data_IF_056340000766
#
_entry.id   IF_056340000766
#
_cell.length_a   1.000
_cell.length_b   1.000
_cell.length_c   1.000
_cell.angle_alpha   90.00
_cell.angle_beta   90.00
_cell.angle_gamma   90.00
#
_symmetry.space_group_name_H-M   'P 1'
#
loop_
_entity.id
_entity.type
_entity.pdbx_description
1 polymer ?
#
# COMPACT_ATOMS: atom_id res chain seq x y z
N UNK A 1 28.05 3.00 22.45
CA UNK A 1 26.82 3.97 22.25
C UNK A 1 26.48 4.07 21.32
N UNK A 2 27.44 3.62 20.22
CA UNK A 2 26.02 3.76 18.60
C UNK A 2 25.11 2.90 18.43
N UNK A 3 25.74 1.38 18.22
CA UNK A 3 25.05 0.52 17.93
C UNK A 3 23.71 0.27 19.01
N UNK A 4 23.56 0.89 20.08
CA UNK A 4 22.85 0.76 20.72
C UNK A 4 21.63 1.86 20.17
N UNK A 5 22.05 2.94 19.71
CA UNK A 5 21.04 4.38 19.32
C UNK A 5 20.51 3.72 18.03
N UNK A 6 21.52 2.88 17.05
CA UNK A 6 20.59 2.40 15.29
C UNK A 6 20.32 1.29 15.94
N UNK A 7 20.03 0.68 17.05
CA UNK A 7 19.15 -0.76 17.11
C UNK A 7 17.97 -0.05 17.76
N UNK A 8 17.88 0.65 18.46
CA UNK A 8 17.07 1.62 19.44
C UNK A 8 15.97 2.05 18.16
N UNK A 9 16.74 2.63 17.07
CA UNK A 9 16.26 3.76 15.88
C UNK A 9 15.45 3.19 15.09
N UNK A 10 16.78 1.94 14.68
CA UNK A 10 15.74 0.99 13.65
C UNK A 10 14.93 0.09 14.49
N UNK A 11 14.67 0.02 14.95
CA UNK A 11 13.51 -1.15 15.70
C UNK A 11 12.06 0.03 15.98
N UNK A 12 12.33 1.25 16.03
CA UNK A 12 11.02 2.14 16.70
C UNK A 12 10.73 2.40 14.82
N UNK A 13 11.73 2.61 13.73
CA UNK A 13 11.83 2.73 12.12
C UNK A 13 10.78 1.88 11.69
N UNK A 14 11.20 0.25 12.30
CA UNK A 14 10.53 -0.75 11.77
C UNK A 14 9.23 -1.06 12.49
N UNK A 15 8.95 -0.36 13.52
CA UNK A 15 7.85 -0.98 14.70
C UNK A 15 6.54 0.57 13.86
N UNK A 16 7.59 1.92 13.37
CA UNK A 16 6.54 2.49 12.94
C UNK A 16 6.12 2.32 12.01
N UNK A 17 6.48 1.46 10.82
CA UNK A 17 6.13 0.68 9.87
C UNK A 17 4.98 -0.09 9.45
N UNK A 18 5.04 -0.89 10.82
CA UNK A 18 4.03 -1.87 10.58
C UNK A 18 2.87 -1.47 11.34
N UNK A 19 3.31 -0.61 12.79
CA UNK A 19 2.04 0.31 13.32
C UNK A 19 1.15 1.22 12.17
N UNK A 20 1.64 1.58 11.35
CA UNK A 20 1.37 2.48 10.00
C UNK A 20 0.34 1.71 9.07
N UNK A 21 0.83 0.05 8.98
CA UNK A 21 0.41 -0.72 8.06
C UNK A 21 -0.81 -0.88 8.51
N UNK A 22 -0.88 -1.53 9.90
CA UNK A 22 -1.72 -1.51 10.80
C UNK A 22 -3.00 -0.64 10.83
N UNK A 23 -2.55 0.11 11.15
CA UNK A 23 -3.67 1.73 10.97
C UNK A 23 -4.44 1.41 9.67
N UNK A 24 -3.62 1.29 8.38
CA UNK A 24 -4.01 1.45 7.14
C UNK A 24 -5.41 0.33 6.98
N UNK A 25 -4.94 -0.70 7.46
CA UNK A 25 -6.28 -1.90 7.39
C UNK A 25 -7.04 -1.57 8.26
N UNK A 26 -6.85 -0.89 9.51
CA UNK A 26 -8.53 -0.45 9.99
C UNK A 26 -8.92 0.43 9.42
N UNK A 27 -8.15 1.40 8.88
CA UNK A 27 -8.90 2.64 7.79
C UNK A 27 -9.68 2.48 6.87
N UNK A 28 -9.31 1.21 6.20
CA UNK A 28 -10.01 0.41 5.07
C UNK A 28 -11.03 0.13 5.49
N UNK A 29 -10.91 -1.22 6.34
CA UNK A 29 -11.50 -1.88 7.08
C UNK A 29 -12.91 -0.93 7.89
N UNK A 30 -12.51 0.12 8.45
CA UNK A 30 -14.35 0.83 8.42
C UNK A 30 -14.47 1.62 7.58
N UNK A 31 -13.77 2.06 6.41
CA UNK A 31 -14.32 2.90 5.29
C UNK A 31 -15.15 1.99 4.36
N UNK A 32 -15.31 0.42 4.31
CA UNK A 32 -16.07 -0.46 3.57
C UNK A 32 -16.20 -1.59 4.31
N UNK A 33 -16.48 -1.98 5.27
CA UNK A 33 -16.97 -3.48 6.50
C UNK A 33 -16.76 -4.03 6.09
N UNK A 34 -15.55 -4.56 5.03
CA UNK A 34 -15.06 -5.82 4.46
C UNK A 34 -13.60 -6.07 4.79
N UNK A 35 -12.93 -6.86 4.43
CA UNK A 35 -11.13 -6.87 4.77
C UNK A 35 -10.46 -7.03 3.13
N UNK A 36 -10.03 -6.18 2.87
CA UNK A 36 -9.40 -5.63 1.82
C UNK A 36 -7.76 -6.77 1.96
N UNK A 37 -7.92 -7.89 0.50
CA UNK A 37 -6.67 -8.80 0.54
C UNK A 37 -5.38 -8.14 -0.44
N UNK A 38 -5.77 -7.41 -0.59
CA UNK A 38 -4.77 -6.56 -1.58
C UNK A 38 -3.99 -5.69 -1.14
N UNK A 39 -4.77 -5.45 0.19
CA UNK A 39 -3.53 -3.93 0.54
C UNK A 39 -1.77 -3.70 0.31
N UNK A 40 -1.73 -5.36 0.69
CA UNK A 40 -0.43 -5.82 1.18
C UNK A 40 0.67 -5.73 -0.32
N UNK A 41 -0.05 -6.22 -1.36
CA UNK A 41 0.50 -6.25 -2.60
C UNK A 41 0.18 -4.72 -2.88
N UNK A 42 -0.45 -4.14 -3.12
CA UNK A 42 -0.63 -2.68 -3.19
C UNK A 42 0.64 -1.80 -2.34
N UNK A 43 0.92 -2.71 -1.31
CA UNK A 43 1.82 -1.16 -0.26
C UNK A 43 3.08 -1.57 -0.96
N UNK A 44 3.35 -3.23 -1.50
CA UNK A 44 4.52 -3.86 -2.07
C UNK A 44 4.64 -3.25 -3.48
N UNK A 45 3.79 -2.93 -4.05
CA UNK A 45 4.38 -2.69 -5.52
C UNK A 45 4.45 -1.10 -5.59
N UNK A 46 3.48 -0.31 -4.58
CA UNK A 46 4.60 1.26 -4.22
C UNK A 46 5.71 1.27 -3.77
N UNK A 47 5.82 0.55 -2.68
CA UNK A 47 7.60 0.06 -2.25
C UNK A 47 8.38 0.32 -3.75
N UNK A 48 8.00 -0.68 -4.44
CA UNK A 48 8.79 -0.93 -5.73
C UNK A 48 9.32 -0.24 -7.01
N UNK A 49 7.87 1.18 -7.17
CA UNK A 49 8.23 2.21 -7.58
C UNK A 49 9.23 3.00 -6.82
N UNK A 50 9.24 3.38 -5.75
CA UNK A 50 9.82 4.29 -4.87
C UNK A 50 11.27 3.64 -5.05
N UNK A 51 11.52 1.99 -5.02
CA UNK A 51 13.24 1.80 -5.34
C UNK A 51 13.53 1.73 -6.59
N UNK A 52 12.72 1.38 -7.68
CA UNK A 52 13.14 1.91 -8.73
C UNK A 52 13.74 3.21 -9.23
N UNK A 53 13.08 4.35 -8.75
CA UNK A 53 13.15 5.84 -8.86
C UNK A 53 14.37 6.08 -8.48
N UNK A 54 14.60 5.65 -7.27
CA UNK A 54 16.00 5.65 -6.36
C UNK A 54 17.10 4.89 -7.24
N UNK A 55 16.69 3.55 -7.63
CA UNK A 55 17.52 2.86 -8.67
C UNK A 55 18.14 3.51 -9.61
N UNK A 56 17.36 4.54 -10.53
CA UNK A 56 17.62 5.27 -11.54
C UNK A 56 18.11 6.76 -11.26
N UNK A 57 18.27 6.68 -10.10
CA UNK A 57 19.38 7.59 -9.73
C UNK A 57 18.46 9.00 -9.22
N UNK A 58 17.05 8.82 -9.07
CA UNK A 58 15.97 10.03 -8.45
C UNK A 58 16.43 10.24 -6.96
N UNK A 59 16.74 11.29 -6.64
CA UNK A 59 16.98 11.70 -5.02
C UNK A 59 15.80 11.41 -4.19
N UNK A 60 16.38 10.79 -2.83
CA UNK A 60 15.26 10.08 -1.99
C UNK A 60 14.04 11.01 -2.03
N UNK A 61 13.95 12.56 -1.78
CA UNK A 61 12.85 13.19 -1.65
C UNK A 61 11.77 13.05 -3.23
N UNK A 62 12.54 13.54 -4.36
CA UNK A 62 11.67 13.12 -5.38
C UNK A 62 11.27 11.66 -5.52
N UNK A 63 11.30 10.77 -5.49
CA UNK A 63 11.63 9.55 -5.53
C UNK A 63 10.35 8.98 -4.47
N UNK A 64 10.05 9.81 -3.57
CA UNK A 64 9.53 9.91 -2.20
C UNK A 64 8.06 10.53 -2.81
N UNK A 65 8.10 12.11 -3.10
CA UNK A 65 7.20 12.40 -3.72
C UNK A 65 6.39 11.85 -4.87
N UNK A 66 7.23 11.77 -5.82
CA UNK A 66 7.01 10.75 -7.23
C UNK A 66 5.47 9.75 -7.03
N UNK A 67 6.42 8.88 -5.69
CA UNK A 67 5.75 7.42 -5.09
C UNK A 67 4.77 7.81 -4.81
N UNK A 68 4.77 8.87 -3.82
CA UNK A 68 2.97 9.35 -3.12
C UNK A 68 2.24 9.42 -4.47
N UNK A 69 2.61 10.71 -5.15
CA UNK A 69 1.71 10.64 -6.70
C UNK A 69 0.90 9.65 -7.60
N UNK A 70 2.24 9.03 -7.74
CA UNK A 70 1.63 7.98 -8.62
C UNK A 70 0.94 6.28 -7.97
N UNK A 71 1.44 6.17 -6.88
CA UNK A 71 0.24 5.40 -5.68
C UNK A 71 -0.71 6.13 -5.08
N UNK A 72 -1.16 7.38 -5.02
CA UNK A 72 -2.43 7.46 -4.92
C UNK A 72 -3.50 7.95 -6.20
N UNK A 73 -2.82 8.19 -7.34
CA UNK A 73 -3.94 8.20 -8.57
C UNK A 73 -3.76 6.78 -9.12
N UNK A 74 -2.83 5.70 -8.46
CA UNK A 74 -2.98 4.36 -8.91
C UNK A 74 -4.43 3.36 -8.14
N UNK A 75 -4.33 4.20 -6.90
CA UNK A 75 -5.54 3.62 -5.86
C UNK A 75 -6.74 4.09 -6.62
N UNK A 76 -6.63 5.15 -7.14
CA UNK A 76 -8.06 5.80 -7.56
C UNK A 76 -8.58 5.49 -9.00
N UNK A 77 -7.84 5.11 -9.56
CA UNK A 77 -6.96 4.15 -10.80
C UNK A 77 -8.76 2.71 -10.40
N UNK A 78 -7.58 2.18 -9.58
CA UNK A 78 -8.56 1.17 -9.00
C UNK A 78 -9.64 1.06 -8.72
N UNK A 79 -9.86 2.36 -7.51
CA UNK A 79 -11.21 2.39 -6.82
C UNK A 79 -12.17 2.97 -8.22
N UNK A 80 -11.95 3.66 -9.38
CA UNK A 80 -12.75 4.18 -10.29
C UNK A 80 -12.84 3.17 -11.51
N UNK A 81 -12.49 2.14 -11.57
CA UNK A 81 -12.01 1.35 -12.92
C UNK A 81 -12.78 0.09 -12.25
N UNK A 82 -12.60 -0.52 -11.23
CA UNK A 82 -12.67 -1.44 -10.50
C UNK A 82 -13.50 -1.60 -9.48
N UNK A 83 -14.02 -0.79 -8.56
CA UNK A 83 -14.95 -0.88 -7.52
C UNK A 83 -16.18 -0.01 -8.12
N UNK A 84 -16.19 0.94 -9.12
CA UNK A 84 -16.92 2.15 -8.75
C UNK A 84 -17.99 1.39 -9.67
N UNK A 85 -17.80 0.38 -10.97
CA UNK A 85 -19.15 0.18 -11.42
C UNK A 85 -19.91 -1.09 -10.95
N UNK A 86 -19.18 -1.49 -9.69
CA UNK A 86 -20.01 -2.81 -8.99
C UNK A 86 -20.29 -2.34 -7.72
N UNK A 87 -20.60 -1.38 -7.06
CA UNK A 87 -20.53 -0.80 -5.74
C UNK A 87 -22.03 -1.36 -5.36
N UNK A 88 -22.69 -1.79 -6.09
CA UNK A 88 -24.02 -2.13 -5.16
C UNK A 88 -24.14 -3.73 -5.46
N UNK A 89 -23.12 -4.38 -5.79
CA UNK A 89 -22.73 -5.72 -6.31
C UNK A 89 -22.49 -6.11 -4.47
N UNK A 90 -23.19 -7.66 -4.36
CA UNK A 90 -22.62 -8.75 -2.46
C UNK A 90 -21.13 -8.09 -2.20
N UNK A 91 -21.14 -8.27 -0.99
CA UNK A 91 -19.93 -8.23 -0.40
C UNK A 91 -18.88 -9.08 -1.01
N UNK A 92 -19.54 -10.37 -1.47
CA UNK A 92 -18.82 -11.58 -1.61
C UNK A 92 -17.92 -11.11 -2.86
N UNK A 93 -18.57 -10.68 -3.97
CA UNK A 93 -17.68 -10.06 -5.26
C UNK A 93 -16.96 -8.90 -4.86
N UNK A 94 -16.96 -8.39 -3.79
CA UNK A 94 -15.90 -7.12 -3.66
C UNK A 94 -14.88 -8.49 -3.04
N UNK A 95 -15.00 -8.88 -1.54
CA UNK A 95 -14.04 -10.27 -1.71
C UNK A 95 -13.03 -10.97 -2.53
N UNK A 96 -13.88 -11.45 -3.48
CA UNK A 96 -13.29 -11.87 -4.84
C UNK A 96 -12.45 -11.25 -5.72
N UNK A 97 -12.97 -9.98 -5.55
CA UNK A 97 -12.10 -8.86 -6.63
C UNK A 97 -10.75 -8.72 -6.08
N UNK A 98 -11.05 -8.07 -4.13
CA UNK A 98 -9.58 -8.04 -3.89
C UNK A 98 -8.80 -9.28 -3.80
N UNK A 99 -9.11 -10.74 -3.82
CA UNK A 99 -8.22 -11.88 -4.16
C UNK A 99 -7.54 -11.58 -5.22
N UNK A 100 -8.33 -11.32 -6.34
CA UNK A 100 -7.62 -10.89 -8.02
C UNK A 100 -7.05 -10.12 -8.05
N UNK A 101 -7.40 -8.88 -7.51
CA UNK A 101 -6.13 -7.91 -7.23
C UNK A 101 -4.98 -7.66 -6.72
N UNK A 102 -4.90 -9.13 -5.17
CA UNK A 102 -3.59 -9.59 -5.22
C UNK A 102 -2.85 -10.44 -5.70
N UNK A 103 -3.53 -11.30 -6.83
CA UNK A 103 -3.21 -11.88 -7.26
C UNK A 103 -2.50 -11.16 -9.07
N UNK A 104 -2.99 -10.17 -9.70
CA UNK A 104 -2.54 -9.35 -10.46
C UNK A 104 -1.36 -8.50 -10.29
N UNK A 105 -1.27 -8.06 -8.71
CA UNK A 105 0.08 -7.45 -8.25
C UNK A 105 0.93 -8.60 -7.90
N UNK A 106 0.33 -9.73 -7.56
CA UNK A 106 1.66 -10.78 -7.33
C UNK A 106 1.98 -11.39 -8.31
N UNK A 107 1.78 -11.76 -9.65
CA UNK A 107 2.22 -12.01 -10.31
C UNK A 107 3.10 -11.29 -11.50
#
# INVERSE_FOLDING_TARGET
>A
MDLFLQQTLGGLATGAIYALLALAVVMIYQAIDHFNFAQGEMAMFSTFIAWQLITWGAPYWVAFAACLVISFFGGMAIERIIFAPIHDAPVLSHIVIFIALTLIFNA
#
